data_IF_458670591322
#
_entry.id   IF_458670591322
#
_cell.length_a   1.000
_cell.length_b   1.000
_cell.length_c   1.000
_cell.angle_alpha   90.00
_cell.angle_beta   90.00
_cell.angle_gamma   90.00
#
_symmetry.space_group_name_H-M   'P 1'
#
loop_
_entity.id
_entity.type
_entity.pdbx_description
1 polymer ?
#
# COMPACT_ATOMS: atom_id res chain seq x y z
N UNK A 1 -2.70 -38.37 -3.68
CA UNK A 1 -2.14 -37.03 -3.62
C UNK A 1 -2.73 -36.42 -4.86
N UNK A 2 -3.00 -35.46 -4.27
CA UNK A 2 -3.94 -34.07 -5.30
C UNK A 2 -2.81 -34.03 -6.12
N UNK A 3 -3.09 -33.91 -7.63
CA UNK A 3 -1.87 -33.18 -8.74
C UNK A 3 -1.64 -32.22 -8.27
N UNK A 4 -0.36 -31.79 -9.12
CA UNK A 4 0.28 -30.62 -8.63
C UNK A 4 -0.44 -29.38 -9.68
N UNK A 5 -1.12 -29.99 -11.16
CA UNK A 5 -1.93 -28.85 -11.57
C UNK A 5 -3.11 -28.56 -10.59
N UNK A 6 -3.65 -29.54 -9.82
CA UNK A 6 -5.04 -28.98 -8.93
C UNK A 6 -4.85 -27.78 -7.79
N UNK A 7 -3.33 -27.97 -7.61
CA UNK A 7 -2.82 -27.12 -6.17
C UNK A 7 -3.01 -26.06 -7.14
N UNK A 8 -2.01 -25.80 -7.90
CA UNK A 8 -1.58 -24.41 -8.61
C UNK A 8 -2.81 -24.06 -9.30
N UNK A 9 -4.03 -24.42 -9.84
CA UNK A 9 -5.76 -24.25 -10.13
C UNK A 9 -6.05 -23.17 -8.75
N UNK A 10 -6.07 -24.34 -7.45
CA UNK A 10 -6.47 -23.35 -6.60
C UNK A 10 -6.01 -22.31 -5.84
N UNK A 11 -4.52 -22.40 -5.97
CA UNK A 11 -3.94 -21.34 -6.09
C UNK A 11 -3.84 -20.04 -6.43
N UNK A 12 -4.06 -20.05 -7.59
CA UNK A 12 -4.76 -19.22 -8.53
C UNK A 12 -6.04 -18.87 -8.50
N UNK A 13 -7.10 -19.41 -7.93
CA UNK A 13 -8.15 -18.77 -7.54
C UNK A 13 -8.61 -18.58 -6.40
N UNK A 14 -7.68 -18.83 -5.49
CA UNK A 14 -7.51 -18.03 -4.24
C UNK A 14 -7.16 -16.64 -4.06
N UNK A 15 -5.97 -16.88 -4.95
CA UNK A 15 -5.45 -15.48 -4.81
C UNK A 15 -6.75 -14.64 -5.72
N UNK A 16 -7.42 -14.80 -6.73
CA UNK A 16 -8.39 -13.90 -7.42
C UNK A 16 -9.38 -13.79 -6.56
N UNK A 17 -9.78 -14.56 -5.72
CA UNK A 17 -10.85 -14.40 -4.89
C UNK A 17 -10.40 -13.41 -4.25
N UNK A 18 -9.09 -13.12 -3.24
CA UNK A 18 -8.73 -12.36 -2.43
C UNK A 18 -8.15 -10.58 -3.27
N UNK A 19 -7.92 -10.57 -4.74
CA UNK A 19 -8.14 -9.32 -5.43
C UNK A 19 -9.30 -8.94 -5.69
N UNK A 20 -10.95 -9.64 -5.88
CA UNK A 20 -12.08 -9.40 -5.77
C UNK A 20 -12.58 -8.67 -4.29
N UNK A 21 -12.38 -9.78 -3.24
CA UNK A 21 -12.57 -8.95 -1.84
C UNK A 21 -12.03 -7.90 -1.71
N UNK A 22 -10.27 -7.81 -1.70
CA UNK A 22 -9.99 -6.48 -1.46
C UNK A 22 -10.66 -5.48 -2.33
N UNK A 23 -10.97 -5.44 -3.66
CA UNK A 23 -11.28 -4.41 -4.42
C UNK A 23 -12.92 -3.95 -3.40
N UNK A 24 -13.60 -4.84 -3.26
CA UNK A 24 -14.84 -4.50 -2.95
C UNK A 24 -14.49 -3.99 -1.68
N UNK A 25 -13.82 -4.26 -0.58
CA UNK A 25 -13.54 -3.66 0.60
C UNK A 25 -13.00 -2.26 0.62
N UNK A 26 -12.71 -1.65 -0.34
CA UNK A 26 -11.71 -0.63 -1.07
C UNK A 26 -13.21 0.19 -1.58
N UNK A 27 -14.19 -0.11 -2.24
CA UNK A 27 -15.27 0.24 -2.23
C UNK A 27 -15.85 1.21 -1.28
N UNK A 28 -16.41 0.08 -0.38
CA UNK A 28 -16.98 -0.07 1.03
C UNK A 28 -16.63 1.38 1.80
N UNK A 29 -14.82 1.11 1.99
CA UNK A 29 -14.97 2.07 2.75
C UNK A 29 -14.81 3.08 1.97
N UNK A 30 -14.51 4.10 0.54
CA UNK A 30 -14.55 4.76 0.16
C UNK A 30 -16.36 5.73 -0.01
N UNK A 31 -17.43 4.43 -0.30
CA UNK A 31 -18.25 4.49 0.07
C UNK A 31 -18.86 5.43 1.33
N UNK A 32 -18.64 4.53 2.17
CA UNK A 32 -19.06 5.19 3.64
C UNK A 32 -18.23 6.43 4.09
N UNK A 33 -17.00 6.63 3.59
CA UNK A 33 -16.10 8.02 3.58
C UNK A 33 -17.05 9.16 2.62
N UNK A 34 -17.61 8.95 1.99
CA UNK A 34 -18.74 9.83 0.70
C UNK A 34 -20.27 9.86 2.04
N UNK A 35 -20.70 8.54 2.24
CA UNK A 35 -21.68 9.00 3.28
C UNK A 35 -21.26 9.82 4.14
N UNK A 36 -20.19 9.55 5.45
CA UNK A 36 -20.25 9.97 6.02
C UNK A 36 -20.21 12.19 6.17
N UNK A 37 -19.79 12.10 4.71
CA UNK A 37 -19.30 13.36 4.18
C UNK A 37 -20.77 14.26 3.62
N UNK A 38 -22.40 13.72 3.89
CA UNK A 38 -23.51 13.56 3.25
C UNK A 38 -23.74 13.94 1.78
N UNK A 39 -22.36 13.19 1.07
CA UNK A 39 -22.56 13.16 -0.95
C UNK A 39 -23.31 11.79 -1.38
N UNK A 40 -24.59 12.04 -0.71
CA UNK A 40 -25.47 10.67 -1.08
C UNK A 40 -26.09 10.38 -2.31
N UNK A 41 -25.33 11.48 -3.71
CA UNK A 41 -25.51 11.24 -4.64
C UNK A 41 -24.54 10.65 -5.57
N UNK A 42 -23.06 11.08 -4.87
CA UNK A 42 -21.93 9.72 -5.06
C UNK A 42 -22.18 8.89 -4.70
N UNK A 43 -22.23 8.31 -3.39
CA UNK A 43 -22.73 7.10 -2.45
C UNK A 43 -23.66 5.97 -3.53
N UNK A 44 -24.61 6.50 -4.32
CA UNK A 44 -25.74 6.18 -4.87
C UNK A 44 -25.36 5.78 -6.33
N UNK A 45 -24.36 6.40 -7.12
CA UNK A 45 -23.43 6.36 -8.30
C UNK A 45 -22.50 5.34 -7.65
N UNK A 46 -21.84 5.20 -7.03
CA UNK A 46 -20.87 4.19 -6.70
C UNK A 46 -21.39 2.62 -6.55
N UNK A 47 -23.00 2.98 -5.88
CA UNK A 47 -23.30 1.58 -5.76
C UNK A 47 -23.84 1.23 -7.05
N UNK A 48 -24.35 1.76 -7.69
CA UNK A 48 -24.88 1.63 -9.01
C UNK A 48 -24.04 0.89 -9.94
N UNK A 49 -22.81 1.41 -9.95
CA UNK A 49 -21.58 0.98 -10.89
C UNK A 49 -21.13 -0.14 -10.41
N UNK A 50 -20.40 -0.21 -8.82
CA UNK A 50 -20.28 -1.19 -8.25
C UNK A 50 -20.91 -2.49 -7.68
N UNK A 51 -22.44 -2.52 -7.89
CA UNK A 51 -22.91 -3.57 -7.30
C UNK A 51 -22.97 -4.00 -5.94
N UNK A 52 -22.03 -3.19 -5.29
CA UNK A 52 -21.74 -3.06 -3.83
C UNK A 52 -22.90 -1.92 -2.80
N UNK A 53 -23.56 -2.66 -2.32
CA UNK A 53 -24.60 -1.48 -1.40
C UNK A 53 -24.26 -1.93 0.06
N UNK A 54 -24.53 -0.42 0.58
CA UNK A 54 -24.07 -0.31 2.31
C UNK A 54 -25.17 -0.87 2.63
N UNK A 55 -26.44 -0.62 2.30
CA UNK A 55 -27.46 -1.41 2.84
C UNK A 55 -27.02 -2.67 3.55
N UNK A 56 -26.04 -3.46 2.44
CA UNK A 56 -25.88 -5.31 2.43
C UNK A 56 -24.31 -5.22 3.42
N UNK A 57 -23.29 -4.39 3.23
CA UNK A 57 -21.83 -4.47 3.40
C UNK A 57 -21.45 -3.33 3.41
N UNK A 58 -21.39 -2.76 4.83
CA UNK A 58 -20.57 -1.41 5.30
C UNK A 58 -19.44 -1.78 5.75
N UNK A 59 -18.44 -0.98 5.89
CA UNK A 59 -17.43 -0.98 6.93
C UNK A 59 -17.64 -1.39 8.32
N UNK A 60 -16.75 -1.79 9.05
CA UNK A 60 -17.05 -2.25 10.18
C UNK A 60 -16.64 -1.22 10.93
N UNK A 61 -17.19 -1.07 12.68
CA UNK A 61 -16.96 0.07 13.59
C UNK A 61 -15.78 0.05 14.07
N UNK A 62 -14.87 -0.73 13.92
CA UNK A 62 -13.57 -0.28 14.12
C UNK A 62 -12.35 0.40 13.08
N UNK A 63 -12.88 0.47 11.21
CA UNK A 63 -12.21 0.99 10.57
C UNK A 63 -12.92 1.79 9.86
N UNK A 64 -12.03 3.15 9.57
CA UNK A 64 -12.70 4.15 8.86
C UNK A 64 -11.65 4.62 7.69
N UNK A 65 -11.74 5.31 6.66
CA UNK A 65 -10.51 5.33 5.47
C UNK A 65 -9.47 6.72 6.27
N UNK A 66 -10.16 7.67 6.61
CA UNK A 66 -9.34 8.37 7.80
C UNK A 66 -8.19 7.93 8.39
N UNK A 67 -8.35 7.24 9.42
CA UNK A 67 -7.81 6.72 10.24
C UNK A 67 -6.46 5.82 9.31
N UNK A 68 -7.17 4.78 8.62
CA UNK A 68 -6.03 4.42 7.90
C UNK A 68 -5.36 5.30 7.05
N UNK A 69 -5.50 6.43 6.95
CA UNK A 69 -4.97 7.06 6.10
C UNK A 69 -3.72 7.40 7.30
N UNK A 70 -4.55 8.15 8.11
CA UNK A 70 -3.08 8.36 9.59
C UNK A 70 -1.91 7.59 10.14
N UNK A 71 -2.87 6.43 10.18
CA UNK A 71 -1.60 5.17 10.36
C UNK A 71 -0.58 4.78 9.35
N UNK A 72 -1.02 5.04 7.84
CA UNK A 72 -0.19 5.06 7.00
C UNK A 72 0.85 5.98 6.88
N UNK A 73 0.85 7.57 7.34
CA UNK A 73 1.22 8.36 7.41
C UNK A 73 2.54 8.14 8.38
N UNK A 74 2.10 7.82 10.00
CA UNK A 74 2.53 7.41 11.07
C UNK A 74 3.91 6.91 10.58
N UNK A 75 3.37 5.16 10.25
CA UNK A 75 4.13 4.33 10.07
C UNK A 75 5.13 4.44 8.70
N UNK A 76 4.67 5.33 7.76
CA UNK A 76 6.05 5.94 6.94
C UNK A 76 7.08 6.86 7.40
N UNK A 77 6.46 7.80 8.18
CA UNK A 77 7.55 8.56 9.18
C UNK A 77 8.09 7.92 10.21
N UNK A 78 7.93 6.89 10.62
CA UNK A 78 8.51 6.13 11.24
C UNK A 78 9.44 5.46 10.41
N UNK A 79 9.23 4.92 9.25
CA UNK A 79 10.10 3.86 8.47
C UNK A 79 11.29 4.55 7.36
N UNK A 80 10.76 6.18 7.43
CA UNK A 80 11.60 6.82 6.25
C UNK A 80 11.84 8.50 6.75
N UNK A 81 11.52 7.98 8.11
CA UNK A 81 12.30 9.63 8.62
C UNK A 81 11.26 10.55 8.03
N UNK A 82 10.51 11.00 7.45
CA UNK A 82 9.37 11.76 6.77
C UNK A 82 8.04 11.42 6.21
N UNK A 83 7.39 12.39 6.81
CA UNK A 83 5.93 12.25 5.90
C UNK A 83 6.22 11.66 4.50
N UNK A 84 4.75 10.67 4.25
CA UNK A 84 4.78 10.48 2.42
C UNK A 84 4.04 11.65 2.14
N UNK A 85 4.11 11.87 0.69
CA UNK A 85 3.61 12.58 -0.23
C UNK A 85 2.43 11.95 -0.74
N UNK A 86 1.20 12.42 -0.26
CA UNK A 86 -0.46 11.90 -0.48
C UNK A 86 -1.09 12.39 -1.20
N UNK A 87 -0.82 13.53 -2.38
CA UNK A 87 -1.14 13.74 -3.33
C UNK A 87 -0.14 14.72 -4.15
N UNK A 88 -0.24 15.13 -5.51
CA UNK A 88 0.33 15.57 -6.66
C UNK A 88 -0.69 16.63 -7.32
N UNK A 89 0.12 17.65 -7.51
CA UNK A 89 -0.87 18.46 -8.59
C UNK A 89 -1.18 17.79 -10.21
N UNK A 90 -1.89 17.77 -10.85
CA UNK A 90 -2.38 16.67 -11.95
C UNK A 90 -1.72 17.64 -13.08
N UNK A 91 -1.30 19.01 -13.19
CA UNK A 91 -0.51 19.50 -14.04
C UNK A 91 0.76 19.48 -14.18
N UNK A 92 2.13 19.28 -15.05
CA UNK A 92 3.08 19.54 -15.42
C UNK A 92 3.76 18.74 -14.96
N UNK A 93 4.36 17.87 -13.68
CA UNK A 93 5.50 17.22 -13.30
C UNK A 93 5.68 15.95 -13.62
N UNK A 94 6.35 16.11 -14.68
CA UNK A 94 7.22 14.67 -15.06
C UNK A 94 8.46 14.58 -14.14
N UNK A 95 8.52 15.53 -13.54
CA UNK A 95 9.59 15.71 -12.36
C UNK A 95 9.57 14.90 -11.48
N UNK A 96 8.21 15.40 -10.83
CA UNK A 96 7.87 15.06 -9.09
C UNK A 96 8.10 13.07 -9.34
N UNK A 97 7.57 12.55 -10.35
CA UNK A 97 7.63 11.25 -10.00
C UNK A 97 8.97 10.95 -9.98
N UNK A 98 10.17 11.04 -10.78
CA UNK A 98 11.26 10.71 -10.85
C UNK A 98 11.99 11.23 -9.12
N UNK A 99 11.71 12.10 -8.96
CA UNK A 99 12.30 12.32 -7.33
C UNK A 99 11.60 11.84 -6.07
N UNK A 100 10.18 11.05 -6.17
CA UNK A 100 9.64 10.09 -5.16
C UNK A 100 10.29 8.81 -5.37
N UNK A 101 10.83 8.21 -6.36
CA UNK A 101 11.03 6.88 -6.90
C UNK A 101 12.66 7.09 -6.25
N UNK A 102 13.33 7.70 -6.37
CA UNK A 102 14.93 8.26 -5.33
C UNK A 102 15.31 8.14 -4.09
N UNK A 103 13.81 8.48 -4.04
CA UNK A 103 14.07 8.93 -2.62
C UNK A 103 13.42 7.47 -1.56
N UNK A 104 12.67 6.88 -2.18
CA UNK A 104 12.59 5.71 -1.60
C UNK A 104 13.17 4.45 -1.75
N UNK A 105 14.41 4.80 -2.20
CA UNK A 105 16.12 4.18 -2.46
C UNK A 105 16.63 3.89 -0.77
N UNK A 106 16.16 3.03 -0.32
CA UNK A 106 16.39 2.76 1.56
C UNK A 106 18.13 3.02 1.50
N UNK A 107 18.61 3.44 2.80
CA UNK A 107 19.85 3.40 2.94
C UNK A 107 20.57 1.63 3.31
N UNK A 108 21.28 1.77 2.49
CA UNK A 108 21.95 0.39 3.37
C UNK A 108 21.96 0.01 4.64
N UNK A 109 21.81 -0.08 5.59
CA UNK A 109 21.89 -0.70 7.00
C UNK A 109 23.32 -1.24 6.34
N UNK A 110 24.63 -0.45 6.83
CA UNK A 110 25.87 -1.46 7.22
C UNK A 110 25.84 -2.00 8.18
N UNK A 111 25.11 -3.19 9.40
CA UNK A 111 24.97 -3.80 10.15
C UNK A 111 26.25 -4.87 9.73
N UNK A 112 27.26 -4.69 10.41
CA UNK A 112 28.10 -5.11 11.30
C UNK A 112 28.75 -7.11 10.60
N UNK A 113 30.13 -6.60 9.51
CA UNK A 113 30.93 -7.82 9.48
C UNK A 113 32.42 -7.07 9.16
N UNK A 114 33.72 -7.09 9.69
CA UNK A 114 34.41 -8.21 10.18
C UNK A 114 35.57 -7.67 10.88
N UNK A 115 35.75 -7.65 12.00
CA UNK A 115 37.53 -7.63 12.96
C UNK A 115 38.27 -8.65 12.33
N UNK A 116 39.15 -8.63 11.50
CA UNK A 116 39.87 -10.28 11.34
C UNK A 116 40.62 -9.85 10.37
N UNK A 117 41.80 -9.24 10.45
CA UNK A 117 42.76 -10.10 9.55
C UNK A 117 43.70 -9.86 8.93
N UNK A 118 44.65 -8.81 8.56
CA UNK A 118 45.41 -8.99 6.83
C UNK A 118 46.70 -8.22 6.79
N UNK A 119 47.72 -8.89 7.69
CA UNK A 119 49.02 -8.43 8.30
C UNK A 119 49.58 -8.46 6.17
N UNK A 120 50.58 -7.71 6.04
CA UNK A 120 51.50 -7.93 4.52
C UNK A 120 51.57 -6.22 4.14
N UNK A 121 53.06 -6.00 4.75
CA UNK A 121 54.49 -5.24 4.09
C UNK A 121 54.15 -3.88 2.56
N UNK A 122 54.81 -3.16 3.12
CA UNK A 122 55.03 -2.33 1.70
C UNK A 122 55.83 -1.39 2.23
N UNK A 123 56.98 -1.72 2.30
CA UNK A 123 58.16 -0.59 2.97
C UNK A 123 58.86 0.60 1.91
N UNK A 124 58.57 1.40 1.91
CA UNK A 124 59.36 2.70 1.11
C UNK A 124 60.74 2.37 1.00
N UNK A 125 61.31 1.94 -0.27
CA UNK A 125 62.74 2.50 -0.61
C UNK A 125 62.97 3.04 -2.35
#
# INVERSE_FOLDING_TARGET
AMSRARVDAESRQAEERKAIEKRKNIIVLCARFFQDLGYLGTVQQIQADTNVSLDKVDAADNIDLPTILTEYEDFYEMRFGRKPKLVRKACGDAEARRDLERKVSLPRIDGAADEGRGDGGGKKR
#
